data_IF_155061238731
#
_entry.id   IF_155061238731
#
_cell.length_a   1.000
_cell.length_b   1.000
_cell.length_c   1.000
_cell.angle_alpha   90.00
_cell.angle_beta   90.00
_cell.angle_gamma   90.00
#
_symmetry.space_group_name_H-M   'P 1'
#
loop_
_entity.id
_entity.type
_entity.pdbx_description
1 polymer ?
#
# COMPACT_ATOMS: atom_id res chain seq x y z
N UNK A 1 19.01 -8.69 68.22
CA UNK A 1 18.81 -8.94 67.05
C UNK A 1 18.16 -7.83 65.79
N UNK A 2 19.66 -7.70 65.25
CA UNK A 2 19.00 -6.68 63.93
C UNK A 2 18.08 -6.90 63.66
N UNK A 3 17.40 -5.78 63.23
CA UNK A 3 16.44 -5.79 61.94
C UNK A 3 17.26 -5.47 60.76
N UNK A 4 17.37 -6.47 59.83
CA UNK A 4 17.79 -6.27 58.52
C UNK A 4 17.23 -4.81 57.81
N UNK A 5 17.67 -4.26 57.19
CA UNK A 5 16.97 -3.35 56.15
C UNK A 5 16.40 -3.84 55.24
N UNK A 6 15.00 -3.02 55.36
CA UNK A 6 14.12 -3.86 53.86
C UNK A 6 14.50 -3.45 52.26
N UNK A 7 14.60 -4.49 51.36
CA UNK A 7 14.76 -4.54 50.00
C UNK A 7 14.12 -2.89 48.95
N UNK A 8 15.24 -2.25 48.55
CA UNK A 8 14.92 -0.68 47.98
C UNK A 8 13.38 -1.49 47.25
N UNK A 9 12.21 -0.58 46.99
CA UNK A 9 11.12 -0.46 46.42
C UNK A 9 12.13 -0.89 44.52
N UNK A 10 11.11 -2.38 44.03
CA UNK A 10 11.73 -2.30 42.58
C UNK A 10 11.22 -1.02 41.98
N UNK A 11 12.08 -0.48 41.50
CA UNK A 11 11.75 0.52 40.04
C UNK A 11 10.85 0.05 39.52
N UNK A 12 9.58 0.86 39.07
CA UNK A 12 8.73 0.39 37.96
C UNK A 12 9.33 1.14 36.67
N UNK A 13 9.50 -0.27 35.93
CA UNK A 13 10.07 0.21 33.98
C UNK A 13 9.32 1.05 33.40
N UNK A 14 8.39 1.74 34.18
CA UNK A 14 7.15 2.78 33.20
C UNK A 14 8.00 3.95 33.71
N UNK A 15 8.81 3.81 34.81
CA UNK A 15 9.12 5.43 35.32
C UNK A 15 9.82 6.41 34.30
N UNK A 16 10.49 5.78 33.39
CA UNK A 16 11.39 6.77 32.42
C UNK A 16 11.06 6.79 31.22
N UNK A 17 9.66 6.27 30.71
CA UNK A 17 9.37 6.93 29.65
C UNK A 17 8.69 8.37 29.23
N UNK A 18 9.30 8.76 28.17
CA UNK A 18 8.43 10.04 27.71
C UNK A 18 7.14 10.22 27.02
N UNK A 19 6.17 10.65 28.12
CA UNK A 19 4.48 10.74 27.61
C UNK A 19 4.52 11.04 26.23
N UNK A 20 5.29 11.92 25.62
CA UNK A 20 5.12 12.60 24.55
C UNK A 20 5.48 11.74 23.36
N UNK A 21 6.81 10.86 23.60
CA UNK A 21 7.11 9.60 23.04
C UNK A 21 6.04 8.55 22.93
N UNK A 22 5.30 8.46 23.91
CA UNK A 22 4.25 7.15 24.32
C UNK A 22 3.12 7.67 23.30
N UNK A 23 2.44 9.11 23.04
CA UNK A 23 1.67 9.55 22.47
C UNK A 23 2.12 9.42 21.03
N UNK A 24 3.57 9.98 20.29
CA UNK A 24 3.86 9.65 19.26
C UNK A 24 3.47 8.01 18.73
N UNK A 25 3.97 7.09 19.25
CA UNK A 25 3.99 5.24 19.19
C UNK A 25 2.45 5.15 18.79
N UNK A 26 1.65 6.10 19.95
CA UNK A 26 0.28 5.40 19.94
C UNK A 26 -0.67 5.54 18.82
N UNK A 27 0.06 7.21 18.67
CA UNK A 27 -0.84 8.24 17.29
C UNK A 27 -0.05 7.24 15.59
N UNK A 28 1.13 6.65 16.15
CA UNK A 28 1.75 5.86 14.67
C UNK A 28 1.05 5.18 14.67
N UNK A 29 0.53 3.99 15.46
CA UNK A 29 -0.15 2.90 15.52
C UNK A 29 -1.82 2.97 15.47
N UNK A 30 -2.55 4.09 15.20
CA UNK A 30 -3.45 3.98 14.88
C UNK A 30 -3.60 4.11 13.70
N UNK A 31 -3.12 5.57 13.05
CA UNK A 31 -2.80 5.32 11.53
C UNK A 31 -2.19 4.27 10.53
N UNK A 32 -1.12 3.39 11.14
CA UNK A 32 -0.67 2.59 10.33
C UNK A 32 -1.85 1.49 10.44
N UNK A 33 -2.49 1.39 11.28
CA UNK A 33 -3.50 0.12 11.71
C UNK A 33 -4.68 0.64 10.52
N UNK A 34 -4.96 1.63 11.10
CA UNK A 34 -6.47 2.36 9.66
C UNK A 34 -5.80 2.50 8.64
N UNK A 35 -4.66 2.52 8.25
CA UNK A 35 -3.82 2.34 6.61
C UNK A 35 -4.36 1.27 6.30
N UNK A 36 -3.69 -0.12 7.08
CA UNK A 36 -3.74 -1.22 6.92
C UNK A 36 -5.12 -1.79 6.66
N UNK A 37 -6.37 -1.22 7.33
CA UNK A 37 -7.59 -1.69 6.57
C UNK A 37 -7.93 -0.77 5.40
N UNK A 38 -7.53 0.04 5.45
CA UNK A 38 -8.11 0.98 4.24
C UNK A 38 -7.85 0.44 3.11
N UNK A 39 -6.74 -0.33 3.18
CA UNK A 39 -5.48 -1.03 2.56
C UNK A 39 -6.56 -2.40 1.85
N UNK A 40 -6.53 -3.07 2.72
CA UNK A 40 -7.07 -4.28 2.32
C UNK A 40 -8.60 -4.27 1.75
N UNK A 41 -9.11 -3.48 2.63
CA UNK A 41 -10.90 -3.36 1.69
C UNK A 41 -11.12 -2.79 0.17
N UNK A 42 -9.51 -1.83 -0.13
CA UNK A 42 -9.73 -0.81 -1.11
C UNK A 42 -9.33 -2.04 -2.15
N UNK A 43 -8.20 -2.66 -1.77
CA UNK A 43 -7.30 -4.15 -2.64
C UNK A 43 -8.51 -5.10 -2.50
N UNK A 44 -9.08 -5.10 -1.76
CA UNK A 44 -10.34 -6.60 -2.11
C UNK A 44 -11.14 -5.90 -2.78
N UNK A 45 -12.21 -4.73 -2.84
CA UNK A 45 -12.89 -4.55 -3.73
C UNK A 45 -12.55 -4.40 -5.26
N UNK A 46 -11.31 -3.34 -5.29
CA UNK A 46 -11.09 -3.87 -6.29
C UNK A 46 -10.44 -4.53 -7.42
N UNK A 47 -10.37 -6.17 -6.37
CA UNK A 47 -10.09 -7.26 -7.07
C UNK A 47 -11.54 -7.66 -7.39
N UNK A 48 -12.57 -7.32 -6.47
CA UNK A 48 -14.02 -8.00 -6.65
C UNK A 48 -13.99 -7.37 -8.07
N UNK A 49 -14.20 -6.16 -8.12
CA UNK A 49 -14.54 -5.12 -9.73
C UNK A 49 -13.78 -5.73 -10.92
N UNK A 50 -12.63 -6.14 -10.78
CA UNK A 50 -12.09 -6.78 -11.83
C UNK A 50 -12.12 -8.38 -12.02
N UNK A 51 -12.91 -8.66 -10.77
CA UNK A 51 -13.16 -10.36 -11.37
C UNK A 51 -14.60 -9.96 -11.68
N UNK A 52 -15.54 -9.22 -11.66
CA UNK A 52 -17.17 -9.22 -12.00
C UNK A 52 -17.36 -8.79 -13.67
N UNK A 53 -15.79 -8.33 -13.99
CA UNK A 53 -15.69 -8.20 -14.91
C UNK A 53 -15.49 -9.13 -15.81
N UNK A 54 -14.56 -10.12 -15.57
CA UNK A 54 -14.46 -11.56 -15.73
C UNK A 54 -15.20 -12.56 -16.21
N UNK A 55 -16.35 -12.08 -14.88
CA UNK A 55 -17.35 -13.09 -14.99
C UNK A 55 -18.71 -12.78 -15.95
N UNK A 56 -18.64 -11.49 -16.07
CA UNK A 56 -19.53 -10.70 -17.27
C UNK A 56 -19.04 -11.42 -18.87
N UNK A 57 -17.94 -11.11 -19.31
CA UNK A 57 -17.62 -11.40 -20.49
C UNK A 57 -17.80 -12.79 -20.81
N UNK A 58 -17.52 -13.88 -19.96
CA UNK A 58 -17.19 -15.16 -19.83
C UNK A 58 -18.64 -15.91 -19.93
N UNK A 59 -19.48 -15.11 -19.04
CA UNK A 59 -20.83 -15.25 -19.20
C UNK A 59 -21.38 -15.36 -20.56
N UNK A 60 -20.96 -13.94 -21.09
CA UNK A 60 -21.66 -13.38 -22.59
C UNK A 60 -21.62 -14.16 -23.21
N UNK A 61 -20.03 -14.72 -23.54
CA UNK A 61 -19.66 -15.86 -24.53
C UNK A 61 -20.32 -17.28 -23.91
N UNK A 62 -20.71 -17.90 -22.75
CA UNK A 62 -20.92 -19.27 -22.42
C UNK A 62 -22.62 -18.61 -22.61
N UNK A 63 -23.21 -18.10 -22.80
CA UNK A 63 -24.88 -17.66 -23.00
C UNK A 63 -24.73 -17.65 -24.56
N UNK A 64 -23.84 -17.26 -25.03
CA UNK A 64 -23.62 -16.73 -26.87
C UNK A 64 -23.64 -18.65 -27.11
N UNK A 65 -22.43 -19.01 -27.53
CA UNK A 65 -22.10 -20.49 -27.07
C UNK A 65 -23.33 -21.66 -26.67
N UNK A 66 -24.24 -21.10 -25.44
CA UNK A 66 -25.47 -22.32 -25.66
C UNK A 66 -26.65 -22.23 -26.12
N UNK A 67 -26.67 -20.66 -26.49
CA UNK A 67 -28.04 -20.42 -28.22
C UNK A 67 -27.69 -21.09 -28.97
N UNK A 68 -26.41 -21.06 -29.91
CA UNK A 68 -25.51 -21.50 -31.20
C UNK A 68 -25.97 -23.05 -30.95
N UNK A 69 -25.75 -23.48 -29.86
CA UNK A 69 -25.73 -25.43 -29.44
C UNK A 69 -27.44 -25.55 -29.64
N UNK A 70 -28.09 -24.92 -28.89
CA UNK A 70 -29.20 -25.26 -29.00
C UNK A 70 -29.94 -24.96 -30.37
N UNK A 71 -30.09 -24.12 -31.12
CA UNK A 71 -30.20 -23.34 -31.74
C UNK A 71 -29.79 -24.64 -33.86
N UNK A 72 -28.69 -24.80 -33.37
CA UNK A 72 -28.02 -26.00 -34.70
C UNK A 72 -27.98 -27.28 -33.96
N UNK A 73 -27.80 -27.75 -33.06
CA UNK A 73 -27.87 -29.27 -32.57
C UNK A 73 -29.05 -29.57 -31.50
N UNK A 74 -30.31 -30.15 -31.74
CA UNK A 74 -31.18 -30.61 -31.04
C UNK A 74 -30.85 -31.74 -30.68
N UNK A 75 -29.90 -32.09 -30.22
CA UNK A 75 -29.08 -33.65 -29.82
C UNK A 75 -27.73 -32.62 -28.63
N UNK A 76 -27.69 -33.25 -27.72
CA UNK A 76 -26.58 -33.64 -26.36
C UNK A 76 -25.58 -33.52 -27.18
N UNK A 77 -24.54 -32.07 -27.14
CA UNK A 77 -22.99 -31.98 -27.53
C UNK A 77 -21.73 -33.07 -26.30
N UNK A 78 -22.47 -33.01 -25.79
CA UNK A 78 -21.48 -33.63 -24.39
C UNK A 78 -21.89 -35.02 -24.40
N UNK A 79 -21.11 -35.91 -25.01
CA UNK A 79 -21.17 -37.49 -24.89
C UNK A 79 -21.15 -37.92 -23.45
N UNK A 80 -22.42 -38.51 -22.33
CA UNK A 80 -22.35 -38.62 -21.02
C UNK A 80 -22.94 -37.92 -19.97
N UNK A 81 -23.32 -37.03 -20.46
CA UNK A 81 -24.14 -36.32 -19.57
C UNK A 81 -25.66 -35.79 -20.76
N UNK A 82 -26.70 -36.68 -19.84
CA UNK A 82 -28.22 -36.33 -20.38
C UNK A 82 -29.18 -34.90 -20.64
N UNK A 83 -28.60 -34.05 -20.75
CA UNK A 83 -28.98 -32.77 -21.41
C UNK A 83 -30.25 -33.00 -22.23
N UNK A 84 -31.46 -33.22 -21.93
CA UNK A 84 -32.57 -32.55 -23.01
C UNK A 84 -32.71 -31.19 -23.51
N UNK A 85 -32.31 -31.06 -24.09
CA UNK A 85 -32.91 -29.29 -24.62
C UNK A 85 -34.42 -28.70 -25.01
N UNK A 86 -34.45 -30.04 -25.12
CA UNK A 86 -36.20 -29.79 -25.27
C UNK A 86 -37.38 -29.48 -24.19
N UNK A 87 -36.54 -29.79 -23.00
CA UNK A 87 -37.26 -29.15 -21.97
C UNK A 87 -37.39 -28.02 -21.41
N UNK A 88 -38.36 -27.33 -20.28
CA UNK A 88 -38.67 -26.45 -20.27
C UNK A 88 -37.49 -25.48 -18.80
N UNK A 89 -36.58 -26.72 -18.49
CA UNK A 89 -35.35 -26.46 -17.64
C UNK A 89 -34.40 -25.77 -18.04
N UNK A 90 -34.33 -26.32 -19.49
CA UNK A 90 -32.95 -25.70 -20.73
C UNK A 90 -33.49 -24.33 -20.68
N UNK A 91 -34.10 -24.07 -21.12
CA UNK A 91 -34.52 -22.50 -21.48
C UNK A 91 -34.61 -21.58 -20.41
N UNK A 92 -34.96 -22.44 -18.78
CA UNK A 92 -34.98 -21.58 -17.69
C UNK A 92 -33.38 -21.46 -17.46
N UNK A 93 -32.13 -22.48 -18.02
CA UNK A 93 -31.48 -21.85 -17.42
C UNK A 93 -30.44 -20.56 -18.60
N UNK A 94 -31.10 -20.70 -19.62
CA UNK A 94 -30.45 -19.74 -20.48
C UNK A 94 -31.12 -18.32 -20.25
N UNK A 95 -32.45 -18.22 -19.71
CA UNK A 95 -32.83 -17.15 -19.10
C UNK A 95 -32.32 -16.64 -18.26
N UNK A 96 -31.46 -17.73 -17.09
CA UNK A 96 -30.44 -17.49 -16.30
C UNK A 96 -29.73 -16.43 -15.88
N UNK A 97 -28.95 -17.09 -17.75
CA UNK A 97 -27.51 -16.38 -17.79
C UNK A 97 -27.92 -14.95 -18.20
N UNK A 98 -29.43 -15.10 -19.20
CA UNK A 98 -29.82 -13.49 -19.47
C UNK A 98 -29.56 -12.27 -18.10
N UNK A 99 -30.61 -12.88 -17.51
CA UNK A 99 -30.67 -12.14 -15.93
C UNK A 99 -29.49 -11.71 -15.43
N UNK A 100 -28.27 -12.77 -15.58
CA UNK A 100 -26.80 -12.97 -14.71
C UNK A 100 -26.02 -11.80 -15.42
N UNK A 101 -26.17 -11.43 -17.05
CA UNK A 101 -25.47 -10.87 -17.60
C UNK A 101 -26.12 -9.46 -17.69
N UNK A 102 -27.50 -9.08 -17.47
CA UNK A 102 -27.98 -7.77 -16.48
C UNK A 102 -27.73 -7.40 -15.36
N UNK A 103 -27.44 -8.37 -14.26
CA UNK A 103 -27.45 -8.36 -13.14
C UNK A 103 -26.16 -7.59 -13.10
N UNK A 104 -24.77 -8.35 -13.35
CA UNK A 104 -23.34 -8.11 -13.40
C UNK A 104 -23.33 -6.89 -13.27
N UNK A 105 -23.44 -6.02 -14.51
CA UNK A 105 -23.01 -4.36 -14.44
C UNK A 105 -23.66 -3.91 -13.59
N UNK A 106 -24.92 -3.89 -13.04
CA UNK A 106 -25.51 -3.20 -11.93
C UNK A 106 -25.31 -3.31 -10.85
N UNK A 107 -24.25 -4.99 -10.40
CA UNK A 107 -24.04 -4.93 -9.13
C UNK A 107 -22.83 -4.07 -9.25
N UNK A 108 -22.08 -4.36 -10.09
CA UNK A 108 -20.75 -3.53 -10.80
C UNK A 108 -20.98 -2.10 -10.40
N UNK A 109 -21.83 -1.29 -10.81
CA UNK A 109 -22.12 0.03 -10.54
C UNK A 109 -22.21 0.32 -9.40
N UNK A 110 -23.25 -0.89 -8.01
CA UNK A 110 -23.38 -0.41 -6.85
C UNK A 110 -22.33 -0.60 -6.29
N UNK A 111 -21.52 -1.48 -6.24
CA UNK A 111 -19.95 -1.28 -5.90
C UNK A 111 -19.52 -0.77 -6.02
N UNK A 112 -18.90 0.46 -7.24
CA UNK A 112 -18.34 1.40 -7.49
C UNK A 112 -18.85 2.40 -7.11
N UNK A 113 -19.74 2.63 -7.32
CA UNK A 113 -20.82 3.79 -6.04
C UNK A 113 -20.34 4.14 -4.62
N UNK A 114 -20.25 2.48 -3.79
CA UNK A 114 -19.52 2.51 -2.81
C UNK A 114 -18.14 2.84 -2.34
N UNK A 115 -17.72 2.62 -3.33
CA UNK A 115 -16.38 2.68 -3.55
C UNK A 115 -15.59 4.25 -3.38
N UNK A 116 -15.97 5.05 -4.13
CA UNK A 116 -16.47 6.31 -4.49
C UNK A 116 -16.96 6.74 -3.48
N UNK A 117 -17.81 6.73 -2.80
CA UNK A 117 -18.42 7.36 -1.51
C UNK A 117 -17.34 6.90 -0.16
N UNK A 118 -16.73 6.14 -0.55
CA UNK A 118 -15.85 5.68 0.79
C UNK A 118 -14.68 6.43 1.28
N UNK A 119 -13.82 6.98 -0.02
CA UNK A 119 -12.83 7.68 -0.23
C UNK A 119 -11.34 6.49 0.35
N UNK A 120 -11.95 5.48 0.22
CA UNK A 120 -10.74 4.43 1.49
C UNK A 120 -9.48 4.56 0.45
N UNK A 121 -9.14 4.78 -1.12
CA UNK A 121 -8.09 5.22 -1.68
C UNK A 121 -7.15 6.10 -1.27
N UNK A 122 -7.50 7.18 -0.59
CA UNK A 122 -7.41 8.30 -0.34
C UNK A 122 -7.21 8.26 1.34
N UNK A 123 -7.70 7.48 2.40
CA UNK A 123 -7.81 7.27 3.57
C UNK A 123 -6.87 6.25 3.86
N UNK A 124 -6.26 5.30 2.49
CA UNK A 124 -5.10 4.22 2.60
C UNK A 124 -3.31 5.29 2.59
N UNK A 125 -3.45 6.11 1.59
CA UNK A 125 -2.24 6.80 1.14
C UNK A 125 -2.37 7.83 2.93
N UNK A 126 -3.01 8.36 2.90
CA UNK A 126 -3.46 9.58 3.78
C UNK A 126 -2.52 9.17 5.20
N UNK A 127 -3.63 8.10 5.37
CA UNK A 127 -2.91 7.48 6.58
C UNK A 127 -1.75 6.79 6.78
N UNK A 128 -0.89 5.78 5.85
CA UNK A 128 0.52 5.39 5.69
C UNK A 128 0.89 6.22 5.45
N UNK A 129 1.12 7.47 4.31
CA UNK A 129 1.85 8.48 4.61
C UNK A 129 2.17 9.34 5.75
N UNK A 130 1.70 9.61 6.63
CA UNK A 130 1.40 10.11 8.25
C UNK A 130 2.18 9.21 8.75
N UNK A 131 1.41 8.05 9.22
CA UNK A 131 2.19 7.31 9.63
C UNK A 131 3.63 7.24 9.34
N UNK A 132 4.15 6.75 8.15
CA UNK A 132 5.57 6.72 7.92
C UNK A 132 6.34 7.97 8.34
N UNK A 133 5.70 9.29 8.41
CA UNK A 133 6.38 10.83 8.28
C UNK A 133 6.67 10.68 10.47
N UNK A 134 5.34 10.09 11.07
CA UNK A 134 5.54 10.22 12.14
C UNK A 134 6.59 9.06 12.65
N UNK A 135 6.85 8.39 11.82
CA UNK A 135 7.65 7.26 12.37
C UNK A 135 9.04 7.64 11.97
N UNK A 136 9.58 8.67 11.14
CA UNK A 136 10.86 9.49 10.88
C UNK A 136 10.65 10.42 12.22
N UNK A 137 10.27 11.16 12.49
CA UNK A 137 10.25 12.21 13.92
C UNK A 137 9.98 11.11 14.92
N UNK A 138 10.30 10.18 15.39
CA UNK A 138 10.19 9.11 15.96
C UNK A 138 11.67 8.96 16.41
N UNK A 139 12.21 8.50 15.45
CA UNK A 139 13.40 7.91 15.19
C UNK A 139 14.36 8.81 15.16
N UNK A 140 14.08 10.46 14.46
CA UNK A 140 14.62 11.86 14.83
C UNK A 140 15.38 12.03 16.59
N UNK A 141 13.88 11.78 17.25
CA UNK A 141 13.52 12.45 18.46
C UNK A 141 14.57 11.10 19.12
N UNK A 142 14.80 9.75 19.34
CA UNK A 142 15.15 8.56 19.89
C UNK A 142 17.29 9.20 20.15
N UNK A 143 17.53 9.14 18.38
CA UNK A 143 18.81 9.73 17.80
C UNK A 143 19.12 10.99 18.49
N UNK A 144 18.23 11.72 18.52
CA UNK A 144 18.56 13.42 19.29
C UNK A 144 19.40 14.05 18.14
N UNK A 145 18.88 14.14 16.89
CA UNK A 145 19.26 14.93 15.54
C UNK A 145 18.39 16.16 15.24
N UNK A 146 18.84 16.71 14.20
CA UNK A 146 18.05 18.03 13.93
C UNK A 146 17.33 18.95 14.98
N UNK A 147 16.09 18.96 14.57
CA UNK A 147 15.39 20.11 16.11
C UNK A 147 15.44 18.99 16.99
N UNK A 148 15.59 18.25 17.44
CA UNK A 148 15.88 17.45 18.64
C UNK A 148 17.18 17.28 19.74
N UNK A 149 17.97 17.84 18.99
CA UNK A 149 19.48 18.08 19.88
C UNK A 149 19.16 19.11 21.45
N UNK A 150 19.76 18.45 22.11
CA UNK A 150 19.45 18.88 23.35
C UNK A 150 20.52 20.30 23.46
N UNK A 151 19.52 21.70 23.51
CA UNK A 151 19.98 22.75 23.30
C UNK A 151 20.50 23.30 24.96
N UNK A 152 21.56 23.75 25.15
CA UNK A 152 22.12 24.01 26.77
C UNK A 152 21.60 25.82 26.57
N UNK A 153 20.29 25.70 26.96
CA UNK A 153 20.21 27.46 26.78
C UNK A 153 18.94 27.64 27.67
N UNK A 154 18.19 28.22 28.53
CA UNK A 154 17.21 28.49 29.33
C UNK A 154 16.10 29.05 28.56
N UNK A 155 16.03 28.19 27.32
CA UNK A 155 15.05 29.06 26.48
C UNK A 155 14.27 27.73 25.96
N UNK A 156 12.86 27.55 26.18
CA UNK A 156 11.92 26.98 26.01
C UNK A 156 11.19 25.59 25.41
N UNK A 157 12.08 25.39 24.39
CA UNK A 157 11.70 24.64 23.19
C UNK A 157 12.17 23.02 23.94
N UNK A 158 12.10 22.33 24.94
CA UNK A 158 12.67 20.81 25.40
C UNK A 158 11.94 19.70 24.20
N UNK A 159 12.88 19.20 23.96
CA UNK A 159 12.95 18.10 22.64
C UNK A 159 11.20 17.70 23.04
N UNK A 160 10.71 16.99 24.13
CA UNK A 160 8.98 16.84 24.32
C UNK A 160 8.81 18.01 23.44
N UNK A 161 8.20 18.89 23.58
CA UNK A 161 7.82 19.96 23.01
C UNK A 161 7.55 20.27 22.04
N UNK A 162 8.67 19.71 21.01
CA UNK A 162 9.04 20.17 19.80
C UNK A 162 8.22 18.50 18.75
N UNK A 163 8.37 17.45 19.39
CA UNK A 163 7.93 16.13 19.29
C UNK A 163 6.08 16.09 19.00
N UNK A 164 6.03 16.82 19.85
CA UNK A 164 4.30 17.17 20.41
C UNK A 164 3.64 18.28 19.11
N UNK A 165 4.73 19.16 18.91
CA UNK A 165 4.94 20.44 17.53
C UNK A 165 4.16 19.61 16.74
N UNK A 166 4.99 18.45 16.04
CA UNK A 166 5.27 17.58 15.00
C UNK A 166 4.13 16.88 15.12
N UNK A 167 3.77 15.99 15.79
CA UNK A 167 2.80 15.23 16.11
C UNK A 167 1.17 16.14 16.06
N UNK A 168 0.76 17.10 16.40
CA UNK A 168 -0.53 18.15 16.26
C UNK A 168 -0.44 18.46 14.68
N UNK A 169 0.68 19.12 14.69
CA UNK A 169 0.97 18.88 12.82
C UNK A 169 0.77 18.47 11.93
N UNK A 170 1.02 16.62 12.01
CA UNK A 170 0.75 15.80 11.17
C UNK A 170 -0.86 15.58 11.35
N UNK A 171 -1.07 15.53 12.68
CA UNK A 171 -2.45 14.91 13.09
C UNK A 171 -3.44 16.21 12.22
N UNK A 172 -3.29 17.57 12.62
CA UNK A 172 -4.31 18.55 11.87
C UNK A 172 -4.38 18.23 10.25
N UNK A 173 -2.94 18.14 9.70
CA UNK A 173 -3.27 17.60 8.11
C UNK A 173 -4.00 16.15 7.85
N UNK A 174 -3.59 15.30 8.82
CA UNK A 174 -4.55 14.08 8.16
C UNK A 174 -6.22 15.11 8.73
N UNK A 175 -6.39 15.59 9.13
CA UNK A 175 -8.49 15.90 9.73
C UNK A 175 -8.35 17.01 8.55
N UNK A 176 -7.25 17.64 8.40
CA UNK A 176 -7.83 18.67 6.97
C UNK A 176 -8.25 17.90 5.62
N UNK A 177 -7.96 16.25 5.57
CA UNK A 177 -8.53 15.74 4.39
C UNK A 177 -9.42 15.35 4.47
N UNK A 178 -9.91 14.95 3.44
CA UNK A 178 -11.74 13.70 3.52
C UNK A 178 -11.26 12.99 4.42
N UNK A 179 -10.43 12.05 4.60
CA UNK A 179 -10.39 10.94 5.85
C UNK A 179 -10.99 11.39 7.09
N UNK A 180 -11.15 12.65 7.52
CA UNK A 180 -12.17 13.24 8.52
C UNK A 180 -13.61 13.05 8.81
N UNK A 181 -14.34 12.42 7.54
CA UNK A 181 -15.49 11.77 6.91
C UNK A 181 -15.65 10.22 7.33
N UNK A 182 -14.36 9.15 7.72
CA UNK A 182 -14.29 8.25 7.63
C UNK A 182 -14.26 7.48 9.66
N UNK A 183 -14.36 6.26 9.80
CA UNK A 183 -14.61 6.00 11.24
C UNK A 183 -13.31 5.55 11.20
N UNK A 184 -12.56 6.21 12.25
CA UNK A 184 -11.01 5.48 12.58
C UNK A 184 -11.07 4.73 14.08
N UNK A 185 -10.34 3.54 13.63
CA UNK A 185 -10.45 2.67 14.20
C UNK A 185 -9.09 3.07 15.68
N UNK A 186 -9.47 3.12 16.95
CA UNK A 186 -8.29 3.24 17.91
C UNK A 186 -7.46 1.54 17.87
N UNK A 187 -6.40 1.91 18.20
CA UNK A 187 -5.18 1.02 18.62
C UNK A 187 -5.10 0.58 19.85
N UNK A 188 -5.27 -0.78 19.91
CA UNK A 188 -5.66 -1.39 21.47
C UNK A 188 -4.30 -2.21 21.44
N UNK A 189 -3.01 -2.30 20.63
CA UNK A 189 -2.28 -3.33 20.83
C UNK A 189 -1.28 -3.23 22.00
N UNK A 190 -0.12 -3.23 21.85
CA UNK A 190 1.06 -3.12 22.74
C UNK A 190 1.88 -1.96 21.81
N UNK A 191 2.48 -1.37 22.98
CA UNK A 191 3.51 -0.05 22.00
C UNK A 191 4.72 -0.43 22.37
N UNK A 192 5.74 -0.33 21.33
CA UNK A 192 5.44 0.14 19.86
C UNK A 192 4.57 -0.77 19.43
N UNK A 193 4.13 -0.57 18.00
CA UNK A 193 3.75 -2.02 17.27
C UNK A 193 4.30 -2.84 17.10
N UNK A 194 5.47 -2.37 16.60
CA UNK A 194 6.89 -3.55 16.11
C UNK A 194 7.67 -2.76 16.65
N UNK A 195 8.85 -3.56 17.29
CA UNK A 195 9.94 -3.34 17.49
C UNK A 195 11.12 -4.48 17.37
N UNK A 196 12.22 -4.19 17.06
CA UNK A 196 13.45 -5.07 16.81
C UNK A 196 13.74 -5.89 18.50
N UNK A 197 14.02 -7.33 17.94
CA UNK A 197 14.97 -7.55 19.30
C UNK A 197 15.49 -6.83 20.17
N UNK A 198 15.57 -6.50 21.39
CA UNK A 198 16.18 -5.28 21.77
C UNK A 198 16.06 -4.15 21.74
N UNK A 199 15.20 -3.38 20.93
CA UNK A 199 14.41 -2.13 21.02
C UNK A 199 13.49 -2.78 22.28
N UNK A 200 13.78 -1.23 22.96
CA UNK A 200 12.04 -1.14 23.77
C UNK A 200 11.15 0.15 23.01
N UNK A 201 11.83 0.61 22.17
CA UNK A 201 11.04 1.46 21.36
C UNK A 201 10.83 2.59 22.13
N UNK A 202 11.69 3.00 22.91
CA UNK A 202 11.09 4.37 24.08
C UNK A 202 12.59 4.79 24.02
N UNK A 203 13.56 4.11 24.51
CA UNK A 203 14.87 4.24 25.29
C UNK A 203 15.86 5.18 23.61
N UNK A 204 16.74 6.32 24.31
CA UNK A 204 17.93 6.83 23.54
C UNK A 204 18.04 5.75 22.37
N UNK A 205 18.69 6.19 21.49
CA UNK A 205 18.91 5.30 20.31
C UNK A 205 20.55 5.60 19.83
N UNK A 206 21.15 4.91 19.95
CA UNK A 206 23.24 5.48 19.42
C UNK A 206 23.36 5.08 17.80
N UNK A 207 24.10 5.31 17.24
CA UNK A 207 23.80 5.58 15.47
C UNK A 207 24.65 4.18 15.32
N UNK A 208 24.46 3.22 16.09
CA UNK A 208 24.91 1.83 15.64
C UNK A 208 23.76 0.73 15.47
N UNK A 209 23.06 1.28 16.90
CA UNK A 209 21.51 0.81 16.98
C UNK A 209 20.24 1.65 15.95
N UNK A 210 20.57 2.73 15.35
CA UNK A 210 19.92 3.16 14.59
C UNK A 210 20.31 2.50 13.17
N UNK A 211 21.07 2.21 12.97
CA UNK A 211 21.82 1.30 11.60
C UNK A 211 21.05 0.10 11.46
N UNK A 212 21.17 -0.79 12.98
CA UNK A 212 21.02 -2.41 12.98
C UNK A 212 19.18 -2.27 12.83
N UNK A 213 18.72 -1.01 13.64
CA UNK A 213 17.33 -1.33 13.71
C UNK A 213 16.14 -0.33 12.18
N UNK A 214 16.70 0.46 12.22
CA UNK A 214 16.60 1.35 10.93
C UNK A 214 16.26 1.13 9.64
N UNK A 215 18.04 1.56 9.35
CA UNK A 215 18.70 1.26 8.05
C UNK A 215 18.57 0.15 7.55
N UNK A 216 18.95 -1.50 8.29
CA UNK A 216 19.04 -2.36 7.82
C UNK A 216 17.88 -3.21 7.75
N UNK A 217 16.85 -2.97 8.57
CA UNK A 217 15.61 -3.06 8.30
C UNK A 217 14.83 -2.75 6.90
N UNK A 218 15.03 -1.39 6.58
CA UNK A 218 14.34 -0.73 5.06
C UNK A 218 14.91 -1.28 4.33
N UNK A 219 16.41 -1.42 4.51
CA UNK A 219 17.35 -1.99 2.99
C UNK A 219 16.98 -3.50 2.42
N UNK A 220 16.77 -3.92 3.76
CA UNK A 220 16.16 -5.36 3.40
C UNK A 220 14.49 -5.66 3.36
N UNK A 221 13.92 -4.40 3.53
CA UNK A 221 12.56 -4.21 3.47
C UNK A 221 12.50 -4.13 1.68
N UNK A 222 12.86 -3.28 1.29
CA UNK A 222 12.96 -2.64 0.11
C UNK A 222 13.55 -3.70 -0.63
N UNK A 223 14.79 -4.52 -0.62
CA UNK A 223 14.95 -5.30 -1.71
C UNK A 223 14.21 -7.04 -1.32
N UNK A 224 13.69 -7.28 -0.86
CA UNK A 224 12.54 -8.21 -0.34
C UNK A 224 11.38 -7.50 -1.59
N UNK A 225 10.87 -6.48 -1.01
CA UNK A 225 9.67 -6.12 -1.95
C UNK A 225 9.94 -5.65 -3.71
N UNK A 226 11.36 -5.34 -4.09
CA UNK A 226 11.64 -5.41 -5.04
C UNK A 226 11.72 -6.82 -5.89
N UNK A 227 12.22 -7.85 -5.26
CA UNK A 227 12.43 -9.30 -5.81
C UNK A 227 10.95 -9.77 -6.20
N UNK A 228 10.32 -9.11 -4.94
CA UNK A 228 8.80 -9.60 -5.51
C UNK A 228 8.04 -9.49 -6.54
N UNK A 229 8.01 -8.29 -6.38
CA UNK A 229 7.51 -6.91 -7.61
C UNK A 229 8.31 -7.70 -8.64
N UNK A 230 9.41 -7.69 -9.12
CA UNK A 230 9.97 -8.38 -10.65
C UNK A 230 9.35 -9.84 -10.54
N UNK A 231 9.13 -10.57 -9.43
CA UNK A 231 8.25 -11.49 -10.21
C UNK A 231 6.83 -11.43 -10.35
N UNK A 232 6.60 -11.03 -9.39
CA UNK A 232 4.94 -10.37 -10.27
C UNK A 232 4.97 -9.52 -11.41
N UNK A 233 5.67 -8.86 -12.12
CA UNK A 233 5.82 -8.19 -13.05
C UNK A 233 6.14 -9.50 -14.48
N UNK A 234 7.12 -10.02 -13.69
CA UNK A 234 7.19 -11.07 -15.31
C UNK A 234 6.09 -12.24 -15.16
N UNK A 235 5.35 -12.35 -14.17
CA UNK A 235 4.50 -13.88 -14.13
C UNK A 235 3.29 -12.79 -14.90
N UNK A 236 2.92 -12.08 -14.51
CA UNK A 236 1.62 -10.75 -15.68
C UNK A 236 1.91 -10.39 -16.54
N UNK A 237 3.17 -10.25 -16.95
CA UNK A 237 3.65 -10.03 -18.54
C UNK A 237 3.67 -11.09 -19.09
N UNK A 238 4.18 -12.30 -18.74
CA UNK A 238 3.88 -13.87 -19.42
C UNK A 238 2.39 -14.30 -19.60
N UNK A 239 1.66 -13.75 -18.98
CA UNK A 239 0.24 -14.25 -18.98
C UNK A 239 -0.56 -13.39 -19.60
N UNK A 240 -0.21 -12.03 -19.94
CA UNK A 240 -0.79 -11.15 -21.03
C UNK A 240 -0.22 -11.64 -21.93
N UNK A 241 1.07 -12.24 -22.50
CA UNK A 241 1.58 -12.62 -23.46
C UNK A 241 0.93 -14.05 -24.22
N UNK A 242 0.57 -14.66 -23.10
CA UNK A 242 0.22 -15.98 -23.36
C UNK A 242 -1.28 -16.34 -23.58
N UNK A 243 -2.00 -14.94 -23.10
CA UNK A 243 -3.90 -14.88 -23.73
C UNK A 243 -3.65 -14.51 -24.69
N UNK A 244 -2.78 -13.24 -25.30
CA UNK A 244 -2.79 -12.48 -26.42
C UNK A 244 -2.87 -14.01 -27.97
N UNK A 245 -1.50 -14.65 -27.44
CA UNK A 245 -1.06 -15.64 -28.10
C UNK A 245 -2.76 -16.70 -28.20
N UNK A 246 -2.78 -17.08 -26.65
CA UNK A 246 -4.51 -17.84 -27.09
C UNK A 246 -5.62 -17.62 -28.12
N UNK A 247 -5.46 -16.05 -27.81
CA UNK A 247 -6.67 -15.66 -28.90
C UNK A 247 -6.40 -15.68 -30.20
N UNK A 248 -5.03 -15.60 -30.76
CA UNK A 248 -5.03 -15.82 -32.41
C UNK A 248 -5.07 -17.10 -32.61
N UNK A 249 -4.73 -18.38 -31.51
CA UNK A 249 -4.32 -19.65 -31.15
C UNK A 249 -6.44 -20.12 -31.93
N UNK A 250 -7.58 -19.60 -31.11
CA UNK A 250 -8.59 -19.63 -30.60
C UNK A 250 -9.63 -18.90 -32.15
N UNK A 251 -8.74 -17.93 -32.62
CA UNK A 251 -9.86 -17.64 -33.86
C UNK A 251 -9.15 -18.60 -35.00
N UNK A 252 -8.01 -18.82 -35.05
CA UNK A 252 -7.12 -20.04 -36.08
C UNK A 252 -8.14 -21.45 -35.99
N UNK A 253 -8.63 -21.51 -35.07
CA UNK A 253 -9.73 -23.14 -34.67
C UNK A 253 -11.00 -22.93 -35.06
N UNK A 254 -11.49 -21.37 -35.43
CA UNK A 254 -12.87 -21.05 -35.51
C UNK A 254 -13.43 -21.19 -34.23
N UNK A 255 -12.90 -20.52 -33.14
CA UNK A 255 -13.35 -20.43 -31.66
C UNK A 255 -13.53 -19.19 -31.84
N UNK A 256 -14.28 -18.15 -32.57
CA UNK A 256 -13.47 -16.61 -32.09
C UNK A 256 -14.65 -16.39 -31.32
N UNK A 257 -15.76 -16.82 -30.99
CA UNK A 257 -16.15 -15.84 -29.10
C UNK A 257 -15.71 -16.38 -28.26
N UNK A 258 -15.14 -17.17 -28.18
CA UNK A 258 -13.82 -17.49 -26.86
C UNK A 258 -12.76 -16.65 -26.90
N UNK A 259 -12.40 -15.75 -28.09
CA UNK A 259 -11.15 -15.02 -28.13
C UNK A 259 -11.73 -13.51 -27.18
N UNK A 260 -13.14 -13.21 -27.22
CA UNK A 260 -13.21 -12.38 -26.22
C UNK A 260 -13.20 -12.67 -25.01
N UNK A 261 -12.83 -13.26 -24.58
CA UNK A 261 -12.90 -14.16 -23.27
C UNK A 261 -11.03 -14.04 -22.94
N UNK A 262 -10.38 -14.68 -23.97
CA UNK A 262 -8.67 -14.50 -23.86
C UNK A 262 -8.09 -12.88 -23.68
N UNK A 263 -8.34 -11.99 -24.20
CA UNK A 263 -8.35 -11.03 -25.14
C UNK A 263 -8.68 -10.07 -23.50
N UNK A 264 -9.87 -10.37 -22.75
CA UNK A 264 -10.34 -9.34 -21.40
C UNK A 264 -9.52 -9.70 -20.71
N UNK A 265 -9.09 -11.28 -20.64
CA UNK A 265 -8.34 -11.71 -19.47
C UNK A 265 -7.01 -11.01 -19.41
N UNK A 266 -6.67 -11.07 -20.78
CA UNK A 266 -4.98 -10.16 -20.78
C UNK A 266 -5.43 -8.53 -20.55
N UNK A 267 -6.32 -7.81 -20.68
CA UNK A 267 -6.02 -6.49 -20.50
C UNK A 267 -6.60 -5.91 -18.79
N UNK A 268 -7.24 -6.95 -18.35
CA UNK A 268 -7.32 -7.00 -16.50
C UNK A 268 -5.59 -7.49 -15.78
N UNK A 269 -4.86 -8.24 -16.32
CA UNK A 269 -3.26 -8.32 -16.15
C UNK A 269 -2.56 -7.34 -16.17
N UNK A 270 -2.83 -6.59 -17.40
CA UNK A 270 -2.68 -5.17 -17.19
C UNK A 270 -2.75 -4.05 -16.67
N UNK A 271 -4.32 -4.15 -16.92
CA UNK A 271 -5.20 -3.41 -15.48
C UNK A 271 -4.62 -3.49 -14.30
N UNK A 272 -4.37 -5.11 -13.38
CA UNK A 272 -3.68 -4.84 -12.48
C UNK A 272 -2.11 -4.38 -12.02
N UNK A 273 -1.83 -4.24 -13.43
CA UNK A 273 0.32 -3.85 -13.30
C UNK A 273 -0.28 -2.54 -13.06
N UNK A 274 -1.11 -1.78 -13.90
CA UNK A 274 -1.13 -0.57 -14.45
C UNK A 274 -1.70 0.26 -12.67
N UNK A 275 -2.57 -0.19 -12.24
CA UNK A 275 -3.26 -0.17 -10.91
C UNK A 275 -2.43 0.06 -9.91
N UNK A 276 -1.64 -1.27 -10.11
CA UNK A 276 -0.52 -1.20 -8.78
C UNK A 276 0.60 -0.65 -9.02
N UNK A 277 0.96 -0.19 -9.83
CA UNK A 277 2.12 1.10 -10.36
C UNK A 277 3.26 0.09 -9.99
N UNK A 278 3.26 -1.55 -10.35
CA UNK A 278 4.17 -2.27 -10.52
C UNK A 278 5.45 -1.98 -10.31
N UNK A 279 6.15 -1.64 -11.93
CA UNK A 279 7.13 -1.55 -12.79
C UNK A 279 7.65 -0.20 -11.77
N UNK A 280 6.97 1.26 -12.04
CA UNK A 280 7.27 2.67 -11.02
C UNK A 280 8.02 1.91 -9.59
N UNK A 281 7.00 1.00 -9.00
CA UNK A 281 7.27 0.89 -7.62
C UNK A 281 8.43 0.21 -7.92
N UNK A 282 8.79 -0.82 -8.60
CA UNK A 282 10.22 -1.39 -8.64
C UNK A 282 11.29 -0.87 -8.87
N UNK A 283 11.28 -0.11 -9.43
CA UNK A 283 12.65 0.95 -10.13
C UNK A 283 12.49 1.61 -8.80
N UNK A 284 11.47 2.31 -7.91
CA UNK A 284 12.01 3.17 -6.60
C UNK A 284 12.71 2.40 -5.77
N UNK A 285 12.31 1.11 -5.25
CA UNK A 285 12.49 0.24 -4.42
C UNK A 285 13.99 -0.07 -4.77
N UNK A 286 14.32 -0.38 -5.67
CA UNK A 286 15.54 -0.58 -6.26
C UNK A 286 16.95 0.80 -6.11
N UNK A 287 16.14 1.70 -6.75
CA UNK A 287 16.90 3.07 -6.65
C UNK A 287 17.26 3.59 -4.85
N UNK A 288 16.34 3.35 -3.69
CA UNK A 288 16.25 3.51 -2.49
C UNK A 288 16.79 2.47 -1.53
N UNK A 289 17.00 1.30 -2.27
CA UNK A 289 17.80 -0.13 -1.73
C UNK A 289 19.42 0.27 -2.08
N UNK A 290 19.74 0.54 -2.92
CA UNK A 290 20.88 1.18 -3.47
C UNK A 290 21.51 2.41 -2.62
N UNK A 291 20.72 3.46 -2.26
CA UNK A 291 21.37 4.57 -2.39
C UNK A 291 21.05 4.00 -0.57
N UNK A 292 20.43 3.39 0.58
CA UNK A 292 21.00 2.80 1.97
C UNK A 292 22.03 1.87 1.53
N UNK A 293 22.68 1.19 0.73
CA UNK A 293 23.67 0.63 0.65
C UNK A 293 24.40 1.39 0.84
N UNK A 294 24.56 2.50 -0.37
CA UNK A 294 25.43 3.75 -0.79
C UNK A 294 26.35 4.57 1.17
N UNK A 295 24.98 4.87 1.23
CA UNK A 295 24.95 5.70 3.05
C UNK A 295 25.68 4.77 3.87
N UNK A 296 25.57 3.25 3.83
CA UNK A 296 25.56 2.29 4.79
C UNK A 296 27.20 2.08 4.58
N UNK A 297 27.49 2.24 3.36
CA UNK A 297 28.88 1.49 3.01
C UNK A 297 30.14 3.41 3.12
N UNK A 298 29.40 4.59 2.89
CA UNK A 298 29.98 5.36 3.61
C UNK A 298 29.88 5.38 5.17
N UNK A 299 28.76 4.92 5.85
CA UNK A 299 29.32 5.07 7.28
C UNK A 299 30.42 3.76 7.83
N UNK A 300 30.72 3.39 6.99
CA UNK A 300 31.67 1.71 7.67
C UNK A 300 32.73 2.45 7.09
N UNK A 301 32.94 3.14 6.31
CA UNK A 301 34.33 3.58 5.26
C UNK A 301 35.30 4.65 6.41
N UNK A 302 33.79 5.39 7.16
CA UNK A 302 34.48 6.53 8.39
C UNK A 302 35.58 6.00 9.35
N UNK A 303 36.44 6.51 9.88
CA UNK A 303 37.07 6.27 11.19
C UNK A 303 35.89 6.65 12.41
N UNK A 304 36.76 5.98 13.44
CA UNK A 304 35.74 5.62 14.70
C UNK A 304 35.24 6.99 15.09
N UNK A 305 36.61 7.97 15.37
CA UNK A 305 36.63 9.46 15.42
C UNK A 305 35.70 10.24 15.13
N UNK A 306 35.45 10.11 13.40
CA UNK A 306 34.70 10.32 12.67
C UNK A 306 33.40 10.63 12.90
N UNK A 307 32.90 8.64 13.40
CA UNK A 307 31.46 8.55 13.50
C UNK A 307 31.12 8.80 14.67
N UNK A 308 31.95 9.00 15.47
CA UNK A 308 31.38 9.71 17.25
C UNK A 308 30.98 11.28 16.83
N UNK A 309 31.38 12.17 15.76
CA UNK A 309 31.47 13.08 15.12
C UNK A 309 29.78 13.35 15.08
N UNK A 310 28.71 14.22 15.93
CA UNK A 310 27.81 14.92 15.90
C UNK A 310 26.84 14.90 14.58
N UNK A 311 27.90 15.93 13.97
CA UNK A 311 27.75 16.21 12.19
C UNK A 311 27.75 15.33 11.52
N UNK A 312 28.44 14.29 11.88
CA UNK A 312 28.40 12.65 10.85
C UNK A 312 27.64 12.10 10.85
N UNK A 313 27.00 11.93 12.27
CA UNK A 313 25.49 11.35 12.72
C UNK A 313 24.34 11.86 12.55
N UNK A 314 24.56 13.04 12.42
CA UNK A 314 23.58 13.99 11.85
C UNK A 314 22.96 13.86 10.20
N UNK A 315 24.35 13.33 9.49
CA UNK A 315 24.48 13.90 8.11
C UNK A 315 24.10 12.16 7.74
N UNK A 316 24.15 10.82 8.35
CA UNK A 316 23.73 9.83 7.97
C UNK A 316 21.98 9.50 8.69
N UNK A 317 21.70 10.08 9.46
CA UNK A 317 19.91 10.10 9.95
C UNK A 317 19.60 10.48 8.62
N UNK A 318 20.04 11.82 8.62
CA UNK A 318 18.75 12.63 7.76
C UNK A 318 19.31 12.23 6.47
N UNK A 319 20.55 11.52 5.63
CA UNK A 319 20.19 11.25 4.34
C UNK A 319 19.49 9.62 4.18
N UNK A 320 19.69 9.11 5.27
CA UNK A 320 18.51 7.77 5.60
C UNK A 320 17.70 7.92 5.14
N UNK A 321 16.81 8.94 6.02
CA UNK A 321 15.76 9.03 6.31
C UNK A 321 14.99 9.88 5.14
N UNK A 322 15.93 10.76 4.29
CA UNK A 322 15.44 11.55 3.37
C UNK A 322 15.27 10.45 2.14
N UNK A 323 15.88 9.61 1.74
CA UNK A 323 15.97 8.66 0.88
C UNK A 323 14.17 7.58 1.10
N UNK A 324 14.28 7.60 2.20
CA UNK A 324 13.02 6.93 2.93
C UNK A 324 11.63 7.85 2.46
N UNK A 325 12.05 8.97 2.97
CA UNK A 325 10.92 10.39 2.93
C UNK A 325 10.48 10.44 1.13
N UNK A 326 11.64 9.85 0.67
CA UNK A 326 11.50 10.18 -0.64
C UNK A 326 11.12 9.53 -1.69
N UNK A 327 10.77 8.03 -1.31
CA UNK A 327 10.31 6.89 -1.88
C UNK A 327 8.89 6.60 -1.47
N UNK A 328 8.39 6.80 -0.37
CA UNK A 328 7.01 7.26 0.27
C UNK A 328 6.31 8.63 -0.53
N UNK A 329 6.57 10.15 -0.95
CA UNK A 329 6.52 10.64 -1.53
C UNK A 329 6.49 10.64 -2.95
N UNK A 330 7.09 9.66 -3.43
CA UNK A 330 7.03 9.16 -4.98
C UNK A 330 6.24 8.33 -4.99
N UNK A 331 5.67 7.22 -3.97
CA UNK A 331 4.84 6.06 -4.20
C UNK A 331 3.39 7.06 -3.97
N UNK A 332 3.33 8.44 -3.03
CA UNK A 332 1.94 8.97 -2.89
C UNK A 332 1.42 9.78 -3.65
N UNK A 333 2.76 10.33 -4.88
CA UNK A 333 1.99 11.32 -5.82
C UNK A 333 1.30 10.30 -6.64
N UNK A 334 2.74 8.74 -7.11
CA UNK A 334 2.18 7.61 -7.75
C UNK A 334 0.54 7.76 -7.87
N UNK A 335 0.47 7.28 -6.65
CA UNK A 335 -1.18 6.70 -6.14
C UNK A 335 -2.31 7.98 -6.59
N UNK A 336 -2.08 8.54 -5.52
CA UNK A 336 -3.28 9.93 -6.40
C UNK A 336 -3.72 9.65 -7.59
N UNK A 337 -2.35 10.08 -8.31
CA UNK A 337 -2.64 9.95 -10.23
C UNK A 337 -3.33 9.04 -10.82
N UNK A 338 -3.15 7.59 -9.85
CA UNK A 338 -3.71 6.50 -10.22
C UNK A 338 -5.27 6.57 -9.85
N UNK A 339 -5.67 7.42 -8.59
CA UNK A 339 -6.61 7.34 -7.93
C UNK A 339 -7.31 8.60 -8.75
N UNK A 340 -6.99 9.46 -9.36
CA UNK A 340 -7.41 10.70 -9.75
C UNK A 340 -7.58 10.51 -11.47
N UNK A 341 -6.70 9.50 -11.77
CA UNK A 341 -7.46 8.55 -13.34
C UNK A 341 -8.88 8.14 -13.21
N UNK A 342 -8.75 7.50 -11.76
CA UNK A 342 -9.80 6.46 -11.82
C UNK A 342 -11.33 7.17 -11.26
N UNK A 343 -11.18 8.68 -10.71
CA UNK A 343 -12.08 8.95 -10.43
C UNK A 343 -12.48 10.47 -11.21
N UNK A 344 -11.47 10.83 -11.70
CA UNK A 344 -11.65 11.57 -12.25
C UNK A 344 -12.33 11.62 -13.93
N UNK A 345 -12.02 10.64 -14.64
CA UNK A 345 -12.36 10.55 -15.87
C UNK A 345 -14.40 10.21 -16.20
N UNK A 346 -15.16 10.87 -15.46
CA UNK A 346 -16.33 11.21 -15.33
C UNK A 346 -16.95 12.44 -16.21
N UNK A 347 -16.10 13.52 -16.43
CA UNK A 347 -16.95 14.63 -16.59
C UNK A 347 -16.79 14.69 -18.62
N UNK A 348 -15.91 14.01 -19.31
CA UNK A 348 -16.15 13.94 -20.88
C UNK A 348 -16.80 12.83 -21.82
N UNK A 349 -17.64 12.19 -21.39
CA UNK A 349 -18.43 11.14 -21.81
C UNK A 349 -20.24 12.03 -21.46
N UNK A 350 -20.58 12.66 -21.77
CA UNK A 350 -21.77 13.59 -21.94
C UNK A 350 -21.86 13.99 -23.47
N UNK A 351 -22.26 12.32 -23.98
CA UNK A 351 -23.26 12.88 -25.19
C UNK A 351 -23.97 11.74 -25.33
N UNK A 352 -24.96 11.21 -24.36
CA UNK A 352 -26.46 11.26 -24.62
C UNK A 352 -27.24 10.21 -23.52
N UNK A 353 -28.47 11.42 -22.91
CA UNK A 353 -29.14 11.14 -21.92
C UNK A 353 -28.96 11.62 -20.47
N UNK A 354 -29.74 12.59 -20.02
CA UNK A 354 -29.98 13.61 -18.87
C UNK A 354 -30.65 12.81 -17.97
N UNK A 355 -29.69 12.36 -17.09
CA UNK A 355 -30.31 12.14 -15.37
C UNK A 355 -29.11 12.67 -14.20
N UNK A 356 -29.56 13.72 -13.57
CA UNK A 356 -28.83 14.01 -11.93
C UNK A 356 -27.33 13.89 -12.30
N UNK A 357 -27.03 15.13 -11.89
CA UNK A 357 -25.60 15.35 -11.35
C UNK A 357 -24.72 14.89 -10.45
N UNK A 358 -23.34 14.81 -10.53
CA UNK A 358 -22.33 15.02 -9.63
C UNK A 358 -21.76 16.07 -9.79
N UNK A 359 -21.55 17.15 -8.24
CA UNK A 359 -20.96 18.66 -9.05
C UNK A 359 -19.48 18.76 -9.16
N UNK A 360 -18.87 19.92 -9.29
CA UNK A 360 -17.93 20.76 -9.72
C UNK A 360 -16.81 20.86 -8.55
N UNK A 361 -17.91 20.48 -7.27
CA UNK A 361 -17.29 20.11 -5.94
C UNK A 361 -16.15 19.32 -5.00
N UNK A 362 -15.75 18.00 -6.28
CA UNK A 362 -15.51 16.96 -6.42
C UNK A 362 -13.60 17.27 -6.92
N UNK A 363 -13.72 18.17 -8.00
CA UNK A 363 -12.84 18.31 -8.70
C UNK A 363 -11.72 19.40 -8.04
N UNK A 364 -12.86 20.27 -7.61
CA UNK A 364 -12.10 21.38 -6.27
C UNK A 364 -11.81 20.90 -5.06
N UNK A 365 -11.96 20.37 -4.54
CA UNK A 365 -11.73 19.20 -3.50
C UNK A 365 -10.44 18.46 -3.23
N UNK A 366 -10.18 17.89 -4.74
CA UNK A 366 -8.88 17.16 -5.17
C UNK A 366 -7.69 18.19 -5.27
N UNK A 367 -8.09 19.55 -5.99
CA UNK A 367 -6.86 20.51 -6.57
C UNK A 367 -6.52 21.07 -5.19
N UNK A 368 -7.30 20.96 -4.16
CA UNK A 368 -7.21 21.73 -2.36
C UNK A 368 -5.95 20.46 -1.93
N UNK A 369 -6.47 19.07 -2.15
CA UNK A 369 -5.61 18.12 -1.29
C UNK A 369 -4.28 17.97 -2.14
N UNK A 370 -3.58 18.43 -3.19
CA UNK A 370 -2.57 18.83 -4.37
C UNK A 370 -1.53 19.56 -3.85
N UNK A 371 -2.32 20.93 -3.32
CA UNK A 371 -1.99 22.07 -2.83
C UNK A 371 -0.89 21.58 -1.38
N UNK A 372 -1.70 21.33 -0.39
CA UNK A 372 -1.36 20.60 0.71
C UNK A 372 -0.18 19.70 0.77
N UNK A 373 0.14 19.09 0.05
CA UNK A 373 1.19 18.32 -0.54
C UNK A 373 2.02 18.41 -1.28
N UNK A 374 2.13 19.35 -1.94
CA UNK A 374 3.07 20.48 -2.24
C UNK A 374 3.39 21.45 -1.26
N UNK A 375 3.16 21.54 -0.56
CA UNK A 375 3.35 22.27 0.80
C UNK A 375 3.99 21.30 1.66
N UNK A 376 3.60 20.25 1.66
CA UNK A 376 4.67 19.63 2.48
C UNK A 376 6.32 19.07 1.96
N UNK A 377 6.02 19.13 0.26
CA UNK A 377 7.54 19.73 -0.57
C UNK A 377 8.59 20.73 0.25
N UNK A 378 7.30 22.05 0.09
CA UNK A 378 8.04 23.44 -0.19
C UNK A 378 8.62 23.56 1.80
N UNK A 379 8.40 22.59 2.56
CA UNK A 379 8.83 23.01 3.97
C UNK A 379 9.63 22.31 4.06
N UNK A 380 10.68 21.59 3.58
CA UNK A 380 11.65 20.73 3.72
C UNK A 380 12.70 21.28 2.41
N UNK A 381 12.45 21.68 1.55
CA UNK A 381 13.38 22.71 0.95
C UNK A 381 13.80 23.88 1.14
N UNK A 382 12.92 24.50 2.05
CA UNK A 382 13.40 25.91 2.88
C UNK A 382 14.53 25.62 4.19
N UNK A 383 14.23 24.19 4.65
CA UNK A 383 15.17 23.66 5.59
C UNK A 383 16.60 23.56 5.01
N UNK A 384 16.93 22.89 3.91
CA UNK A 384 18.00 22.69 3.14
C UNK A 384 19.31 23.63 2.93
N UNK A 385 18.86 24.96 2.24
CA UNK A 385 19.49 25.88 2.26
C UNK A 385 20.45 26.77 3.46
N UNK A 386 20.31 26.15 4.79
CA UNK A 386 21.24 26.65 5.64
C UNK A 386 21.75 25.28 6.75
N UNK A 387 22.51 25.12 6.46
CA UNK A 387 23.42 23.99 6.90
C UNK A 387 25.28 24.73 6.69
N UNK A 388 25.74 24.70 7.45
CA UNK A 388 27.69 25.10 8.07
C UNK A 388 28.40 24.37 7.16
N UNK A 389 28.83 24.89 6.15
CA UNK A 389 30.00 24.08 5.25
C UNK A 389 31.18 23.40 5.93
N UNK A 390 30.87 22.31 6.39
CA UNK A 390 32.01 21.43 7.32
C UNK A 390 32.26 20.15 7.17
N UNK A 391 32.25 19.38 6.03
CA UNK A 391 33.16 18.35 5.11
C UNK A 391 31.83 18.05 4.05
N UNK A 392 33.70 17.94 3.17
CA UNK A 392 33.00 17.32 1.38
C UNK A 392 32.67 15.81 1.50
N UNK A 393 31.20 15.91 1.92
CA UNK A 393 30.25 14.50 1.01
C UNK A 393 30.30 14.19 -0.71
N UNK A 394 30.96 13.73 -1.21
CA UNK A 394 31.04 13.75 -2.22
C UNK A 394 30.02 14.37 -2.88
N UNK A 395 29.26 15.79 -4.09
CA UNK A 395 28.63 16.15 -4.57
C UNK A 395 27.35 15.06 -5.17
N UNK A 396 26.48 14.85 -5.16
CA UNK A 396 25.18 14.70 -5.80
C UNK A 396 25.40 13.60 -6.73
N UNK A 397 25.55 12.66 -6.97
CA UNK A 397 25.68 11.63 -8.26
C UNK A 397 25.22 11.83 -8.98
N UNK A 398 24.96 12.95 -9.78
CA UNK A 398 24.22 13.08 -11.17
C UNK A 398 25.48 13.16 -12.31
N UNK A 399 25.03 11.53 -12.36
CA UNK A 399 25.76 11.04 -13.69
C UNK A 399 24.89 10.24 -14.56
N UNK A 400 24.74 10.94 -15.82
CA UNK A 400 23.79 11.08 -16.87
C UNK A 400 22.70 10.33 -16.82
N UNK A 401 21.82 11.51 -16.80
CA UNK A 401 20.31 11.05 -17.05
C UNK A 401 19.75 11.40 -18.50
N UNK A 402 19.89 10.51 -19.36
CA UNK A 402 18.98 10.41 -20.91
C UNK A 402 17.66 10.23 -20.37
N UNK A 403 16.82 10.63 -20.49
CA UNK A 403 15.85 10.03 -20.54
C UNK A 403 16.07 9.44 -21.84
N UNK A 404 14.51 7.82 -21.81
CA UNK A 404 14.32 7.34 -22.92
C UNK A 404 12.97 8.06 -23.55
N UNK A 405 12.88 8.30 -24.99
CA UNK A 405 12.24 9.34 -25.53
C UNK A 405 11.65 8.21 -25.99
N UNK A 406 10.12 7.65 -25.67
CA UNK A 406 9.39 6.58 -25.74
C UNK A 406 9.27 6.74 -27.64
N UNK A 407 9.54 5.65 -28.36
CA UNK A 407 9.16 5.80 -29.92
C UNK A 407 7.78 5.94 -30.18
N UNK A 408 7.33 6.58 -31.32
CA UNK A 408 6.10 6.71 -31.91
C UNK A 408 5.97 5.59 -32.89
N UNK A 409 4.91 5.18 -32.76
CA UNK A 409 3.67 4.96 -34.06
C UNK A 409 3.38 3.23 -34.18
N UNK A 410 1.78 3.53 -33.66
CA UNK A 410 1.00 2.74 -34.76
C UNK A 410 -0.55 2.58 -34.09
N UNK A 411 -1.04 3.30 -34.75
CA UNK A 411 -2.59 3.18 -34.51
C UNK A 411 -3.76 1.80 -35.01
N UNK A 412 -3.72 1.17 -33.87
CA UNK A 412 -4.74 -0.06 -34.39
C UNK A 412 -6.27 0.71 -33.52
N UNK A 413 -7.06 0.36 -34.15
CA UNK A 413 -8.48 1.14 -33.70
C UNK A 413 -9.20 0.34 -32.74
N UNK A 414 -9.41 0.52 -31.71
CA UNK A 414 -11.51 0.41 -30.28
C UNK A 414 -11.32 -0.91 -30.57
N UNK A 415 -10.98 -1.31 -29.13
CA UNK A 415 -11.15 -2.75 -28.26
C UNK A 415 -11.16 -1.94 -27.30
N UNK A 416 -11.26 -0.98 -26.62
CA UNK A 416 -10.59 -0.40 -25.29
C UNK A 416 -11.52 0.19 -23.98
N UNK A 417 -12.49 -0.21 -24.42
CA UNK A 417 -13.45 0.02 -22.66
C UNK A 417 -14.28 -1.57 -22.75
N UNK A 418 -13.97 -2.33 -23.13
CA UNK A 418 -13.94 -3.64 -22.77
C UNK A 418 -13.39 -4.55 -22.00
N UNK A 419 -12.06 -4.35 -22.72
CA UNK A 419 -10.78 -5.19 -21.83
C UNK A 419 -10.06 -5.37 -20.31
N UNK A 420 -10.81 -4.06 -20.07
CA UNK A 420 -10.17 -3.39 -18.82
C UNK A 420 -10.96 -4.77 -17.39
N UNK A 421 -11.91 -5.38 -17.56
CA UNK A 421 -12.90 -5.73 -16.87
C UNK A 421 -12.71 -7.41 -16.50
N UNK A 422 -11.63 -7.68 -16.96
CA UNK A 422 -11.39 -9.41 -17.44
C UNK A 422 -10.61 -10.42 -16.83
N UNK A 423 -9.80 -10.33 -15.77
CA UNK A 423 -8.17 -11.44 -16.13
C UNK A 423 -7.81 -11.39 -14.70
N UNK A 424 -8.21 -11.12 -13.61
CA UNK A 424 -8.02 -12.00 -12.29
C UNK A 424 -7.32 -12.64 -11.43
N UNK A 425 -8.58 -13.65 -11.78
CA UNK A 425 -8.43 -14.96 -11.29
C UNK A 425 -7.77 -16.29 -11.21
N UNK A 426 -6.62 -16.22 -12.36
CA UNK A 426 -5.61 -17.38 -12.53
C UNK A 426 -4.40 -17.42 -11.55
N UNK A 427 -4.15 -15.89 -11.27
CA UNK A 427 -2.94 -14.69 -10.79
C UNK A 427 -3.61 -15.72 -9.07
N UNK A 428 -4.45 -16.03 -8.73
CA UNK A 428 -5.01 -16.31 -6.74
C UNK A 428 -4.16 -17.58 -6.44
N UNK A 429 -4.15 -18.71 -7.43
CA UNK A 429 -3.53 -20.02 -6.83
C UNK A 429 -1.80 -20.35 -6.84
N UNK A 430 -1.36 -19.28 -7.37
CA UNK A 430 0.21 -19.30 -7.13
C UNK A 430 0.41 -18.02 -6.36
N UNK A 431 0.19 -16.89 -5.86
CA UNK A 431 0.06 -16.00 -5.06
C UNK A 431 -0.06 -16.54 -3.48
N UNK A 432 -1.44 -17.49 -2.81
CA UNK A 432 -1.59 -17.27 -1.56
C UNK A 432 -0.79 -18.53 -1.33
N UNK A 433 -0.15 -18.98 -1.75
CA UNK A 433 0.92 -20.22 -1.38
C UNK A 433 2.68 -19.40 -0.63
N UNK A 434 2.73 -18.83 -1.34
CA UNK A 434 3.83 -17.38 -1.20
C UNK A 434 3.24 -16.46 -0.09
N UNK A 435 2.56 -16.08 0.18
CA UNK A 435 1.78 -14.73 0.74
C UNK A 435 1.30 -14.86 2.46
N UNK A 436 1.71 -15.83 3.51
CA UNK A 436 1.47 -15.43 4.73
C UNK A 436 3.09 -14.58 5.06
N UNK A 437 2.41 -13.36 5.96
CA UNK A 437 3.31 -12.77 6.77
C UNK A 437 3.71 -13.59 7.45
N UNK A 438 4.57 -13.52 8.01
CA UNK A 438 5.28 -14.48 9.37
C UNK A 438 4.43 -14.22 10.46
N UNK A 439 4.06 -15.27 10.54
CA UNK A 439 3.19 -15.96 11.87
C UNK A 439 3.65 -15.11 13.11
N UNK A 440 3.64 -14.68 13.74
CA UNK A 440 3.63 -14.03 15.31
C UNK A 440 4.56 -15.00 16.17
N UNK A 441 5.61 -15.21 17.12
CA UNK A 441 5.52 -16.62 17.50
C UNK A 441 4.67 -17.22 18.34
N UNK A 442 4.48 -18.55 18.56
CA UNK A 442 3.25 -18.97 19.41
C UNK A 442 4.04 -18.50 20.46
N UNK A 443 3.64 -17.77 21.59
CA UNK A 443 3.24 -17.81 22.77
C UNK A 443 2.92 -19.00 24.23
N UNK A 444 3.58 -19.75 24.09
CA UNK A 444 3.55 -20.84 25.27
C UNK A 444 2.46 -20.38 26.22
N UNK A 445 1.34 -21.25 26.38
CA UNK A 445 0.39 -21.08 27.81
C UNK A 445 1.42 -20.64 28.87
N UNK A 446 1.79 -19.31 29.43
CA UNK A 446 1.76 -19.20 31.21
C UNK A 446 0.66 -20.17 32.04
N UNK A 447 1.31 -20.84 32.86
CA UNK A 447 0.01 -21.56 34.01
C UNK A 447 -0.28 -20.96 35.05
N UNK A 448 -1.88 -20.83 34.89
CA UNK A 448 -2.74 -20.13 35.76
C UNK A 448 -2.22 -19.94 37.28
N UNK A 449 -2.16 -19.25 37.73
CA UNK A 449 -1.85 -19.78 39.64
C UNK A 449 -2.93 -18.79 40.48
N UNK A 450 -4.37 -19.43 40.42
CA UNK A 450 -5.01 -19.36 41.06
C UNK A 450 -5.87 -20.94 41.51
N UNK A 451 -5.14 -21.07 42.25
CA UNK A 451 -5.97 -22.40 43.60
C UNK A 451 -7.14 -21.60 44.35
N UNK A 452 -8.22 -22.22 44.09
CA UNK A 452 -9.07 -21.97 45.36
C UNK A 452 -9.73 -23.03 45.46
N UNK A 453 -10.24 -23.77 46.74
CA UNK A 453 -10.51 -25.02 46.89
C UNK A 453 -12.11 -24.89 46.55
N UNK A 454 -12.86 -25.75 45.85
CA UNK A 454 -14.22 -26.55 45.89
C UNK A 454 -14.31 -27.27 47.10
N UNK A 455 -15.32 -27.32 47.73
CA UNK A 455 -16.08 -28.00 48.97
C UNK A 455 -16.87 -29.33 48.15
N UNK A 456 -16.67 -30.41 48.85
CA UNK A 456 -17.14 -31.84 48.30
C UNK A 456 -18.68 -31.23 49.01
N UNK A 457 -19.71 -32.04 48.27
CA UNK A 457 -20.68 -32.93 48.81
C UNK A 457 -20.92 -33.94 48.46
N UNK A 458 -21.23 -34.94 49.49
CA UNK A 458 -22.00 -36.19 49.58
C UNK A 458 -21.22 -37.25 48.56
#
# INVERSE_FOLDING_TARGET
MSQAPSPPPMADPSADRSPTLLDAWARFSEYDLNASLAQKRFTSRRKWLTIMGVAVTVLAVLHSTLIAIVREIKCNPFPGFTWDFTKLETWRIIDAFEVGIIMMPILTTVIYAGDVKSNMGLAWIVFRSTAEALKKEIYLYRIQVGSYVPRSGNGEDSRDIQLAKRIKTLGQRVMETQVNQTGITPYTGSLPPYAPQGDDGFSNMVPEDYLAWRLEDQFNYYRKKAARLSRQLSTFQWSVYGMGGLGILLASIQQEIWVAVSSSMAAAFTSFLEFNRVESTLISCNQAASDLYNIRAWWRALPAESQANAANVEALVMNVESVIQAENAGWVQEMRDALAEVYGDKEQDKSTVPMGGLSPEIAIRMQNAQAITSALDGSVENSLHQMPKGAPIPDRFDADRQEPKPAAGQDLPSGTELGTELGTELGTELGTELGTDPDPPKTDPVPNPEGKPHPDPA
#
